data_IF_500031363849
#
_entry.id   IF_500031363849
#
_cell.length_a   1.000
_cell.length_b   1.000
_cell.length_c   1.000
_cell.angle_alpha   90.00
_cell.angle_beta   90.00
_cell.angle_gamma   90.00
#
_symmetry.space_group_name_H-M   'P 1'
#
loop_
_entity.id
_entity.type
_entity.pdbx_description
1 polymer ?
#
# COMPACT_ATOMS: atom_id res chain seq x y z
N UNK A 1 -9.03 2.09 1.33
CA UNK A 1 -8.93 1.81 2.80
C UNK A 1 -7.53 2.75 2.67
N UNK A 2 -7.80 3.20 4.34
CA UNK A 2 -6.93 3.44 4.84
C UNK A 2 -6.14 2.99 6.05
N UNK A 3 -4.69 2.34 5.52
CA UNK A 3 -4.23 1.58 6.49
C UNK A 3 -3.18 2.11 7.86
N UNK A 4 -3.21 1.98 8.67
CA UNK A 4 -1.85 1.89 9.99
C UNK A 4 -1.11 0.78 9.18
N UNK A 5 0.23 1.37 9.15
CA UNK A 5 1.09 0.45 8.11
C UNK A 5 2.04 -0.63 9.48
N UNK A 6 2.22 -1.52 9.87
CA UNK A 6 2.96 -1.93 11.10
C UNK A 6 3.94 -2.67 10.37
N UNK A 7 3.74 -3.57 9.12
CA UNK A 7 5.18 -3.65 8.18
C UNK A 7 5.19 -3.57 6.97
N UNK A 8 6.19 -2.91 6.22
CA UNK A 8 6.13 -3.13 4.98
C UNK A 8 7.21 -3.73 4.65
N UNK A 9 6.83 -5.00 3.48
CA UNK A 9 8.46 -5.81 2.83
C UNK A 9 9.10 -4.88 1.65
N UNK A 10 10.16 -4.90 1.77
CA UNK A 10 11.01 -4.35 1.13
C UNK A 10 11.63 -5.33 -0.27
N UNK A 11 11.19 -5.12 -1.26
CA UNK A 11 11.51 -5.86 -2.57
C UNK A 11 13.31 -5.45 -3.74
N UNK A 12 13.23 -6.13 -4.17
CA UNK A 12 13.99 -6.58 -5.28
C UNK A 12 13.38 -4.97 -6.28
N UNK A 13 12.17 -5.00 -6.47
CA UNK A 13 11.48 -4.12 -7.90
C UNK A 13 12.10 -2.28 -6.71
N UNK A 14 12.03 -2.24 -5.72
CA UNK A 14 11.68 -1.19 -4.56
C UNK A 14 13.49 -0.31 -5.32
N UNK A 15 14.21 -0.97 -5.31
CA UNK A 15 15.76 -0.78 -5.31
C UNK A 15 15.76 -0.22 -6.98
N UNK A 16 15.02 -1.23 -7.83
CA UNK A 16 15.18 -0.82 -9.31
C UNK A 16 14.28 0.06 -10.00
N UNK A 17 13.39 0.74 -8.87
CA UNK A 17 12.71 1.81 -9.10
C UNK A 17 13.51 3.05 -8.83
N UNK A 18 14.08 3.11 -7.78
CA UNK A 18 15.57 4.13 -7.02
C UNK A 18 15.99 4.43 -8.00
N UNK A 19 16.49 3.58 -9.38
CA UNK A 19 17.70 3.35 -9.73
C UNK A 19 17.02 3.92 -11.07
N UNK A 20 15.70 4.34 -11.11
CA UNK A 20 15.00 4.41 -12.65
C UNK A 20 15.05 3.32 -13.53
N UNK A 21 15.37 1.86 -13.76
CA UNK A 21 15.45 0.90 -14.24
C UNK A 21 14.69 -0.15 -13.98
N UNK A 22 13.29 0.36 -13.63
CA UNK A 22 12.18 -1.13 -13.53
C UNK A 22 11.42 -0.44 -14.53
N UNK A 23 10.69 -1.47 -15.16
CA UNK A 23 9.19 -1.68 -16.19
C UNK A 23 8.28 -0.36 -16.16
N UNK A 24 8.01 -0.41 -14.42
CA UNK A 24 6.85 0.13 -14.18
C UNK A 24 7.41 1.37 -12.89
N UNK A 25 7.68 2.49 -13.76
CA UNK A 25 8.07 3.44 -12.30
C UNK A 25 6.69 4.23 -12.23
N UNK A 26 6.57 4.43 -10.50
CA UNK A 26 5.56 5.27 -9.84
C UNK A 26 6.07 6.39 -10.42
N UNK A 27 4.53 7.28 -11.00
CA UNK A 27 4.96 8.77 -11.15
C UNK A 27 5.75 9.52 -9.96
N UNK A 28 6.47 10.68 -10.13
CA UNK A 28 7.54 11.47 -9.08
C UNK A 28 6.80 12.31 -8.53
N UNK A 29 6.12 13.11 -7.58
CA UNK A 29 7.17 11.78 -6.45
C UNK A 29 6.69 11.21 -5.95
N UNK A 30 7.06 9.45 -5.51
CA UNK A 30 6.65 8.56 -5.21
C UNK A 30 7.00 7.88 -4.23
N UNK A 31 6.05 7.64 -3.29
CA UNK A 31 6.42 6.59 -2.18
C UNK A 31 6.49 5.17 -2.43
N UNK A 32 7.93 4.53 -1.98
CA UNK A 32 7.43 2.90 -2.22
C UNK A 32 7.27 2.27 -1.76
N UNK A 33 7.63 0.38 -1.79
CA UNK A 33 6.92 -0.12 -0.94
C UNK A 33 5.39 -0.38 -1.58
N UNK A 34 5.19 -1.70 -1.83
CA UNK A 34 3.81 -2.12 -1.95
C UNK A 34 3.26 -3.35 -1.42
N UNK A 35 3.87 -3.71 -0.28
CA UNK A 35 3.57 -5.26 0.40
C UNK A 35 3.51 -4.70 1.90
N UNK A 36 2.30 -4.23 2.31
CA UNK A 36 2.04 -4.20 3.42
C UNK A 36 1.30 -5.00 4.54
N UNK A 37 1.54 -4.72 5.73
CA UNK A 37 0.60 -5.33 6.39
C UNK A 37 0.27 -4.52 7.48
N UNK A 38 -0.80 -4.43 8.28
CA UNK A 38 -1.67 -3.55 9.22
C UNK A 38 -3.12 -3.32 9.83
N UNK A 39 -3.85 -2.66 10.28
CA UNK A 39 -4.59 -2.30 10.00
C UNK A 39 -5.70 -1.23 9.64
N UNK A 40 -6.75 -1.36 9.22
CA UNK A 40 -7.83 -0.25 8.83
C UNK A 40 -8.17 1.00 9.74
N UNK A 41 -7.46 2.20 9.19
CA UNK A 41 -8.11 3.27 10.15
C UNK A 41 -8.95 4.33 9.41
N UNK A 42 -9.37 3.98 8.49
CA UNK A 42 -10.67 4.11 7.71
C UNK A 42 -10.81 3.58 6.31
N UNK A 43 -12.31 3.97 6.37
CA UNK A 43 -12.98 3.05 5.46
C UNK A 43 -14.34 3.48 4.51
N UNK A 44 -13.31 3.65 2.96
CA UNK A 44 -14.49 4.54 1.93
C UNK A 44 -15.92 3.50 2.03
N UNK A 45 -16.74 4.28 0.69
CA UNK A 45 -17.98 3.08 1.06
C UNK A 45 -17.62 1.87 0.19
N UNK A 46 -16.98 1.63 -0.98
CA UNK A 46 -17.29 0.29 -1.53
C UNK A 46 -16.41 -0.58 -0.60
N UNK A 47 -15.17 -0.55 0.25
CA UNK A 47 -14.86 -1.73 1.21
C UNK A 47 -15.73 -1.78 2.10
N UNK A 48 -16.43 -0.64 2.71
CA UNK A 48 -17.13 -1.23 3.57
C UNK A 48 -18.49 -1.87 3.31
N UNK A 49 -18.98 -2.00 1.75
CA UNK A 49 -19.98 -2.53 1.37
C UNK A 49 -19.39 -4.25 0.88
N UNK A 50 -17.73 -4.32 0.74
CA UNK A 50 -17.46 -5.36 0.98
C UNK A 50 -17.25 -5.67 2.22
N UNK A 51 -18.07 -5.49 3.22
CA UNK A 51 -17.66 -5.91 4.78
C UNK A 51 -16.14 -5.56 5.46
N UNK A 52 -15.74 -4.41 4.70
CA UNK A 52 -14.15 -4.24 5.57
C UNK A 52 -14.67 -2.92 6.86
N UNK A 53 -13.62 -3.20 8.14
CA UNK A 53 -14.33 -2.42 9.04
C UNK A 53 -12.96 -1.67 9.44
N UNK A 54 -12.96 -0.81 10.20
CA UNK A 54 -11.78 0.18 11.23
C UNK A 54 -11.41 -0.84 12.26
N UNK A 55 -10.08 -1.13 12.19
CA UNK A 55 -9.54 -2.25 13.30
C UNK A 55 -9.12 -3.61 12.45
N UNK A 56 -9.68 -3.88 11.23
CA UNK A 56 -9.46 -4.84 10.52
C UNK A 56 -7.85 -5.11 10.35
N UNK A 57 -7.64 -6.37 10.95
CA UNK A 57 -5.89 -6.82 10.62
C UNK A 57 -6.01 -7.08 9.30
N UNK A 58 -5.06 -6.72 7.94
CA UNK A 58 -4.83 -6.91 6.76
C UNK A 58 -3.70 -6.95 6.48
N UNK A 59 -3.40 -7.40 5.19
CA UNK A 59 -2.20 -7.61 4.44
C UNK A 59 -3.01 -6.96 2.69
N UNK A 60 -1.79 -6.22 2.71
CA UNK A 60 -2.55 -5.84 1.09
C UNK A 60 -1.03 -5.61 -0.05
N UNK A 61 -1.21 -5.82 -1.49
CA UNK A 61 -0.56 -5.57 -2.36
C UNK A 61 -0.79 -4.27 -3.20
N UNK A 62 -0.31 -3.49 -2.72
CA UNK A 62 -0.53 -2.15 -3.70
C UNK A 62 0.56 -1.87 -4.75
N UNK A 63 0.61 -2.63 -5.71
CA UNK A 63 1.56 -2.83 -6.51
C UNK A 63 1.25 -1.61 -7.57
N UNK A 64 0.44 -0.70 -7.75
CA UNK A 64 -0.38 0.08 -8.70
C UNK A 64 -0.03 1.26 -7.84
N UNK A 65 -0.18 1.81 -6.80
CA UNK A 65 0.05 3.13 -6.17
C UNK A 65 1.25 2.93 -5.29
N UNK A 66 1.83 1.74 -4.60
CA UNK A 66 2.68 2.12 -4.07
C UNK A 66 2.51 2.46 -2.14
N UNK A 67 3.40 2.81 -1.79
CA UNK A 67 3.11 4.28 -0.36
C UNK A 67 3.44 3.35 1.14
N UNK A 68 3.96 2.06 0.69
CA UNK A 68 3.54 1.53 2.01
C UNK A 68 5.09 1.54 3.23
N UNK A 69 6.12 2.31 2.31
CA UNK A 69 7.04 2.60 3.56
C UNK A 69 6.73 3.68 3.72
N UNK A 70 5.74 3.79 4.29
CA UNK A 70 5.16 5.38 4.89
C UNK A 70 4.20 4.51 6.45
N UNK A 71 4.13 5.66 7.21
CA UNK A 71 3.42 5.04 8.43
C UNK A 71 1.75 4.69 8.35
N UNK A 72 1.42 5.55 7.39
CA UNK A 72 0.01 5.42 6.45
C UNK A 72 -0.23 4.61 5.21
N UNK A 73 -0.76 4.18 4.51
CA UNK A 73 -0.91 4.05 3.46
C UNK A 73 -2.63 3.83 2.36
N UNK A 74 -2.82 3.95 1.55
CA UNK A 74 -4.12 4.48 1.11
C UNK A 74 -3.87 2.99 -0.16
N UNK A 75 -4.96 1.86 0.06
CA UNK A 75 -4.97 1.08 -0.65
C UNK A 75 -6.53 0.67 -1.25
N UNK A 76 -6.40 0.56 -2.92
CA UNK A 76 -7.61 -0.03 -3.07
C UNK A 76 -7.96 -1.32 -3.07
N UNK A 77 -9.87 -1.36 -2.74
CA UNK A 77 -10.21 -2.91 -2.39
C UNK A 77 -10.63 -3.55 -3.74
N UNK A 78 -9.86 -5.17 -3.76
CA UNK A 78 -10.09 -5.84 -5.05
C UNK A 78 -11.17 -6.77 -4.71
#
# INVERSE_FOLDING_TARGET
VLIEVHYCALNGPDILQIRNSYTSTPQLPAILGYEVSGKILEVGEEAKAKGFRVGDKIVALNKKKCGGLAEKCVADIT
#
